data_IF_416471729169
#
_entry.id   IF_416471729169
#
_cell.length_a   1.000
_cell.length_b   1.000
_cell.length_c   1.000
_cell.angle_alpha   90.00
_cell.angle_beta   90.00
_cell.angle_gamma   90.00
#
_symmetry.space_group_name_H-M   'P 1'
#
loop_
_entity.id
_entity.type
_entity.pdbx_description
1 polymer ?
#
# COMPACT_ATOMS: atom_id res chain seq x y z
N UNK A 1 -6.66 -15.33 13.65
CA UNK A 1 -7.31 -15.53 12.04
C UNK A 1 -6.50 -17.18 11.26
N UNK A 2 -7.38 -17.57 10.97
CA UNK A 2 -7.09 -18.23 9.76
C UNK A 2 -6.42 -17.83 8.77
N UNK A 3 -4.85 -18.17 8.04
CA UNK A 3 -4.35 -17.16 6.80
C UNK A 3 -4.21 -18.34 5.61
N UNK A 4 -4.78 -19.85 5.61
CA UNK A 4 -4.21 -20.51 4.84
C UNK A 4 -4.97 -20.73 3.71
N UNK A 5 -6.13 -19.73 3.58
CA UNK A 5 -6.80 -19.69 2.39
C UNK A 5 -6.01 -18.29 1.83
N UNK A 6 -5.14 -17.99 2.20
CA UNK A 6 -4.73 -16.82 1.50
C UNK A 6 -2.92 -16.53 1.18
N UNK A 7 -2.63 -17.01 1.61
CA UNK A 7 -0.96 -18.01 1.92
C UNK A 7 -0.30 -18.84 1.37
N UNK A 8 0.01 -19.00 -0.11
CA UNK A 8 1.34 -20.09 -0.64
C UNK A 8 1.41 -21.01 0.77
N UNK A 9 1.78 -22.07 0.28
CA UNK A 9 2.22 -23.10 1.78
C UNK A 9 3.60 -23.11 1.76
N UNK A 10 4.39 -22.95 0.81
CA UNK A 10 5.50 -23.08 0.85
C UNK A 10 6.48 -21.78 0.05
N UNK A 11 6.98 -20.83 1.02
CA UNK A 11 7.89 -19.64 -0.43
C UNK A 11 9.12 -20.28 -0.66
N UNK A 12 9.71 -20.56 -1.77
CA UNK A 12 11.08 -20.87 -1.73
C UNK A 12 12.13 -19.07 -2.06
N UNK A 13 11.23 -17.98 -1.62
CA UNK A 13 11.89 -16.70 -1.44
C UNK A 13 13.14 -16.26 -0.30
N UNK A 14 14.54 -16.17 -1.02
CA UNK A 14 15.07 -15.68 -0.04
C UNK A 14 15.12 -14.71 0.55
N UNK A 15 15.19 -14.33 1.97
CA UNK A 15 14.72 -13.87 3.04
C UNK A 15 16.64 -12.55 2.38
N UNK A 16 16.51 -11.23 2.87
CA UNK A 16 17.53 -9.84 2.98
C UNK A 16 18.04 -10.31 3.99
N UNK A 17 19.64 -10.00 4.17
CA UNK A 17 20.21 -10.46 5.47
C UNK A 17 19.49 -9.39 6.91
N UNK A 18 19.03 -7.91 6.43
CA UNK A 18 18.39 -7.74 7.43
C UNK A 18 16.64 -7.13 7.05
N UNK A 19 15.39 -8.07 7.46
CA UNK A 19 14.72 -7.37 7.04
C UNK A 19 13.89 -6.42 8.15
N UNK A 20 12.96 -5.38 7.79
CA UNK A 20 12.69 -4.39 8.62
C UNK A 20 11.43 -4.27 8.42
N UNK A 21 10.21 -3.77 9.24
CA UNK A 21 8.93 -3.26 9.55
C UNK A 21 8.80 -2.21 10.75
N UNK A 22 7.84 -0.79 9.98
CA UNK A 22 7.85 -0.18 10.32
C UNK A 22 6.57 0.80 10.03
N UNK A 23 5.94 0.65 11.25
CA UNK A 23 4.34 1.51 11.42
C UNK A 23 4.33 2.93 12.18
N UNK A 24 3.15 3.36 11.80
CA UNK A 24 3.04 4.62 12.25
C UNK A 24 1.57 5.37 12.09
N UNK A 25 0.94 5.73 13.59
CA UNK A 25 -0.34 5.88 13.06
C UNK A 25 -0.66 7.50 13.34
N UNK A 26 -0.82 8.08 12.93
CA UNK A 26 -0.22 9.73 13.00
C UNK A 26 -1.88 10.03 13.08
N UNK A 27 -2.22 11.08 14.50
CA UNK A 27 -3.12 11.93 14.92
C UNK A 27 -4.14 10.41 15.40
N UNK A 28 -3.64 9.73 16.13
CA UNK A 28 -4.51 8.54 16.49
C UNK A 28 -5.15 8.11 17.54
N UNK A 29 -5.66 9.48 18.24
CA UNK A 29 -6.66 10.08 19.10
C UNK A 29 -7.74 10.96 17.89
N UNK A 30 -7.53 11.17 16.94
CA UNK A 30 -8.38 11.51 15.99
C UNK A 30 -9.12 10.30 15.52
N UNK A 31 -10.62 10.11 16.27
CA UNK A 31 -11.36 8.45 15.18
C UNK A 31 -12.08 9.43 14.35
N UNK A 32 -12.80 10.86 14.23
CA UNK A 32 -13.88 11.63 13.29
C UNK A 32 -13.00 11.20 11.93
N UNK A 33 -12.22 11.88 11.65
CA UNK A 33 -11.59 12.24 10.27
C UNK A 33 -10.91 10.50 9.61
N UNK A 34 -11.58 11.41 7.96
CA UNK A 34 -10.84 10.16 7.27
C UNK A 34 -9.23 9.53 7.42
N UNK A 35 -8.75 8.44 7.79
CA UNK A 35 -8.11 7.49 8.03
C UNK A 35 -7.34 6.86 6.87
N UNK A 36 -6.44 7.43 6.16
CA UNK A 36 -5.70 6.50 4.98
C UNK A 36 -4.89 5.42 5.28
N UNK A 37 -4.75 4.48 4.94
CA UNK A 37 -3.40 3.50 5.34
C UNK A 37 -2.66 3.47 4.07
N UNK A 38 -1.25 3.57 4.17
CA UNK A 38 -0.56 3.28 3.43
C UNK A 38 0.44 1.99 3.16
N UNK A 39 -0.01 0.74 2.78
CA UNK A 39 0.82 -0.67 2.39
C UNK A 39 2.18 -0.60 1.70
N UNK A 40 3.33 -0.68 1.98
CA UNK A 40 4.72 -0.60 0.70
C UNK A 40 6.11 -0.97 1.55
N UNK A 41 6.95 -0.39 1.01
CA UNK A 41 7.76 -0.42 0.93
C UNK A 41 9.29 0.59 1.57
N UNK A 42 10.44 0.72 1.28
CA UNK A 42 10.98 1.68 1.56
C UNK A 42 10.81 2.95 0.92
N UNK A 43 9.89 2.80 -0.48
CA UNK A 43 9.52 4.05 -1.14
C UNK A 43 8.03 4.67 -0.34
N UNK A 44 7.08 3.63 0.12
CA UNK A 44 6.00 4.77 0.62
C UNK A 44 6.80 4.77 2.27
N UNK A 45 7.92 4.54 2.87
CA UNK A 45 7.87 5.30 4.07
C UNK A 45 8.47 6.09 3.77
N UNK A 46 9.29 6.83 2.88
CA UNK A 46 9.79 7.83 2.25
C UNK A 46 9.08 8.56 1.88
N UNK A 47 8.00 8.38 1.27
CA UNK A 47 6.72 9.33 0.65
C UNK A 47 5.25 9.65 1.81
N UNK A 48 5.98 8.52 2.81
CA UNK A 48 4.43 9.34 3.72
C UNK A 48 4.39 10.42 4.19
N UNK A 49 5.51 10.98 5.02
CA UNK A 49 5.69 12.46 5.30
C UNK A 49 5.54 13.38 4.34
N UNK A 50 5.55 13.61 3.25
CA UNK A 50 5.18 14.36 2.42
C UNK A 50 3.62 14.22 1.77
N UNK A 51 2.93 12.77 1.79
CA UNK A 51 1.68 12.48 2.20
C UNK A 51 1.01 12.63 2.91
N UNK A 52 1.51 13.24 4.37
CA UNK A 52 0.77 13.41 5.41
C UNK A 52 0.66 14.80 5.48
N UNK A 53 2.16 15.72 5.09
CA UNK A 53 1.60 17.08 5.00
C UNK A 53 0.83 17.56 3.75
N UNK A 54 0.86 17.40 3.19
CA UNK A 54 -0.11 17.67 1.70
C UNK A 54 -1.56 17.80 2.02
N UNK A 55 -2.00 16.28 2.74
CA UNK A 55 -3.14 16.02 3.72
C UNK A 55 -3.17 16.25 4.58
N UNK A 56 -3.00 17.46 5.56
CA UNK A 56 -3.20 17.61 7.16
C UNK A 56 -4.17 18.30 7.16
N UNK A 57 -5.39 18.64 6.24
CA UNK A 57 -6.09 19.29 6.59
C UNK A 57 -7.65 18.60 5.72
N UNK A 58 -7.05 17.47 5.19
CA UNK A 58 -7.87 16.47 4.35
C UNK A 58 -8.14 15.06 5.10
N UNK A 59 -7.23 14.48 5.36
CA UNK A 59 -7.17 13.01 6.30
C UNK A 59 -5.82 12.77 6.87
N UNK A 60 -6.27 11.66 7.60
CA UNK A 60 -4.80 11.20 9.03
C UNK A 60 -4.57 10.40 8.05
N UNK A 61 -3.18 10.42 8.44
CA UNK A 61 -2.03 8.87 7.52
C UNK A 61 -1.70 7.65 8.49
N UNK A 62 -2.17 6.79 8.12
CA UNK A 62 -1.20 5.17 9.15
C UNK A 62 -0.58 5.09 7.61
N UNK A 63 0.54 4.35 8.25
CA UNK A 63 1.36 3.74 7.35
C UNK A 63 2.45 2.20 7.97
N UNK A 64 2.15 1.68 7.45
CA UNK A 64 3.12 0.09 7.41
C UNK A 64 4.10 -0.04 5.69
N UNK A 65 4.92 0.06 6.47
CA UNK A 65 6.39 -0.08 5.64
C UNK A 65 7.49 -1.31 6.12
N UNK A 66 7.52 -2.30 5.11
CA UNK A 66 8.41 -3.37 4.91
C UNK A 66 9.08 -3.59 3.75
N UNK A 67 10.48 -4.66 4.75
CA UNK A 67 11.04 -5.56 3.62
C UNK A 67 10.57 -6.46 3.03
N UNK A 68 9.68 -7.06 3.55
CA UNK A 68 9.05 -8.26 3.22
C UNK A 68 8.20 -8.70 1.75
N UNK A 69 8.35 -9.57 1.35
CA UNK A 69 7.47 -10.05 0.04
C UNK A 69 6.02 -10.70 0.75
N UNK A 70 5.36 -10.85 0.33
CA UNK A 70 3.73 -10.95 0.20
C UNK A 70 3.66 -12.45 0.22
N UNK A 71 4.84 -13.21 -0.23
CA UNK A 71 5.13 -14.51 -0.17
C UNK A 71 5.83 -15.21 1.83
N UNK A 72 6.00 -13.89 2.14
CA UNK A 72 6.64 -14.21 3.32
C UNK A 72 5.81 -15.31 4.08
N UNK A 73 6.15 -15.75 5.21
CA UNK A 73 4.79 -16.66 6.00
C UNK A 73 4.43 -16.28 7.16
N UNK A 74 4.93 -14.52 7.62
CA UNK A 74 4.67 -13.84 7.83
C UNK A 74 4.74 -12.35 7.89
N UNK A 75 4.09 -12.38 6.76
CA UNK A 75 4.16 -10.54 6.43
C UNK A 75 2.14 -10.55 6.27
N UNK A 76 1.51 -11.62 6.01
CA UNK A 76 -0.45 -11.37 6.53
C UNK A 76 -0.10 -11.68 8.28
N UNK A 77 0.51 -11.66 8.90
CA UNK A 77 0.12 -11.55 10.31
C UNK A 77 0.38 -10.40 10.85
N UNK A 78 1.67 -9.66 10.23
CA UNK A 78 2.13 -8.66 10.87
C UNK A 78 0.83 -7.50 9.83
N UNK A 79 0.19 -7.56 8.80
CA UNK A 79 -0.44 -6.87 7.75
C UNK A 79 -2.00 -7.25 8.48
N UNK A 80 -2.23 -8.18 9.08
CA UNK A 80 -3.77 -8.35 10.06
C UNK A 80 -3.56 -7.47 11.40
N UNK A 81 -2.44 -6.96 12.07
CA UNK A 81 -2.37 -6.36 13.47
C UNK A 81 -2.38 -5.05 12.63
N UNK A 82 -1.89 -4.78 11.57
CA UNK A 82 -2.00 -3.56 11.55
C UNK A 82 -3.24 -2.88 10.79
N UNK A 83 -3.86 -3.96 10.14
CA UNK A 83 -5.08 -3.20 9.80
C UNK A 83 -6.74 -3.54 11.35
N UNK A 84 -5.88 -3.84 11.98
CA UNK A 84 -6.71 -3.51 13.06
C UNK A 84 -6.52 -2.32 14.25
N UNK A 85 -5.31 -1.68 13.59
CA UNK A 85 -5.69 -0.13 13.64
C UNK A 85 -6.04 1.07 13.02
N UNK A 86 -7.43 0.53 12.28
CA UNK A 86 -8.47 1.13 11.62
C UNK A 86 -9.07 2.03 12.57
N UNK A 87 -10.42 2.91 12.27
CA UNK A 87 -11.19 2.82 10.84
C UNK A 87 -10.25 3.15 10.22
N UNK A 88 -10.01 2.56 9.09
CA UNK A 88 -9.52 3.14 7.65
C UNK A 88 -10.73 3.52 6.67
N UNK A 89 -10.60 4.77 5.63
CA UNK A 89 -11.30 5.32 4.45
C UNK A 89 -10.97 4.74 3.11
N UNK A 90 -9.75 4.46 3.04
CA UNK A 90 -8.58 3.95 1.83
C UNK A 90 -7.96 3.62 2.08
N UNK A 91 -7.55 2.14 1.14
CA UNK A 91 -6.04 1.85 1.07
C UNK A 91 -5.24 2.12 -0.07
N UNK A 92 -4.00 2.25 0.05
CA UNK A 92 -3.00 2.17 -1.07
C UNK A 92 -2.40 1.00 -0.84
N UNK A 93 -2.34 -0.37 -1.93
CA UNK A 93 -1.48 -1.43 -1.44
C UNK A 93 -0.09 -1.54 -2.80
N UNK A 94 0.99 -1.68 -2.50
CA UNK A 94 2.25 -2.09 -3.01
C UNK A 94 3.18 -3.30 -2.43
N UNK A 95 3.51 -4.08 -3.20
CA UNK A 95 4.86 -5.16 -2.93
C UNK A 95 5.14 -5.27 -4.17
N UNK A 96 6.35 -4.96 -4.17
CA UNK A 96 7.24 -5.28 -5.89
C UNK A 96 8.85 -5.28 -5.60
N UNK A 97 8.78 -4.19 -5.56
CA UNK A 97 10.30 -4.24 -5.77
C UNK A 97 11.02 -5.62 -4.39
N UNK A 98 10.86 -5.81 -3.18
CA UNK A 98 11.56 -6.85 -2.77
C UNK A 98 11.00 -8.49 -3.24
N UNK A 99 10.07 -8.75 -4.27
CA UNK A 99 9.86 -9.48 -4.72
C UNK A 99 10.50 -9.70 -5.66
N UNK A 100 11.25 -8.98 -6.71
CA UNK A 100 11.98 -9.48 -7.71
C UNK A 100 12.87 -10.22 -8.25
N UNK A 101 13.26 -11.24 -6.61
CA UNK A 101 14.09 -12.16 -6.79
C UNK A 101 13.28 -13.34 -6.29
N UNK A 102 12.15 -13.19 -6.35
CA UNK A 102 11.32 -14.51 -6.30
C UNK A 102 10.66 -14.92 -6.93
N UNK A 103 10.10 -16.28 -7.16
CA UNK A 103 9.61 -17.21 -8.24
C UNK A 103 8.80 -15.95 -8.32
N UNK A 104 8.22 -16.32 -9.45
CA UNK A 104 6.81 -15.12 -10.24
C UNK A 104 5.28 -15.53 -10.14
N UNK A 105 6.05 -16.78 -9.60
CA UNK A 105 4.28 -17.45 -10.27
C UNK A 105 3.78 -17.23 -8.57
N UNK A 106 4.64 -18.03 -7.80
CA UNK A 106 4.57 -18.19 -5.70
C UNK A 106 4.21 -16.21 -5.30
N UNK A 107 5.16 -15.54 -6.43
CA UNK A 107 4.29 -14.15 -5.76
C UNK A 107 3.23 -13.46 -6.50
N UNK A 108 2.77 -13.50 -7.33
CA UNK A 108 1.68 -13.79 -8.17
C UNK A 108 0.31 -14.44 -7.22
N UNK A 109 0.72 -15.26 -6.59
CA UNK A 109 -0.59 -15.93 -6.35
C UNK A 109 -0.48 -15.58 -4.69
N UNK A 110 0.71 -15.24 -3.80
CA UNK A 110 0.76 -14.51 -3.03
C UNK A 110 -0.27 -12.94 -2.96
N UNK A 111 0.20 -12.92 -3.84
CA UNK A 111 0.06 -10.52 -4.09
C UNK A 111 -2.09 -10.53 -3.90
N UNK A 112 -2.07 -11.77 -5.06
CA UNK A 112 -3.38 -11.80 -5.03
C UNK A 112 -4.26 -12.27 -3.96
N UNK A 113 -3.77 -13.21 -2.91
CA UNK A 113 -3.95 -14.17 -1.90
C UNK A 113 -3.91 -12.65 -1.00
N UNK A 114 -3.30 -11.83 -0.88
CA UNK A 114 -3.37 -10.63 0.24
C UNK A 114 -3.73 -9.75 -0.09
N UNK A 115 -4.53 -9.12 -1.52
CA UNK A 115 -5.81 -8.87 -1.69
C UNK A 115 -6.74 -9.13 -1.29
N UNK A 116 -6.99 -10.44 -1.22
CA UNK A 116 -8.33 -10.65 -1.20
C UNK A 116 -8.75 -11.25 0.82
N UNK A 117 -7.28 -10.97 1.44
CA UNK A 117 -7.30 -10.53 2.55
C UNK A 117 -7.47 -9.03 3.02
N UNK A 118 -6.93 -8.60 2.13
CA UNK A 118 -7.51 -6.59 2.73
C UNK A 118 -8.98 -7.22 2.65
N UNK A 119 -9.36 -7.48 0.97
CA UNK A 119 -10.97 -7.10 0.79
C UNK A 119 -11.90 -7.86 2.36
N UNK A 120 -11.84 -8.82 2.37
CA UNK A 120 -12.10 -10.18 3.66
C UNK A 120 -11.89 -9.20 4.83
N UNK A 121 -10.71 -8.47 5.44
CA UNK A 121 -10.53 -8.15 6.68
C UNK A 121 -11.02 -6.63 6.33
N UNK A 122 -11.25 -5.72 5.64
CA UNK A 122 -11.49 -4.48 5.41
C UNK A 122 -12.67 -4.37 4.61
N UNK A 123 -14.12 -4.86 4.51
CA UNK A 123 -14.86 -5.11 3.55
C UNK A 123 -15.82 -3.96 3.48
N UNK A 124 -15.65 -3.58 1.92
CA UNK A 124 -15.95 -2.37 1.72
C UNK A 124 -15.06 -0.61 1.47
N UNK A 125 -13.99 -1.12 2.26
CA UNK A 125 -13.14 -0.24 1.93
C UNK A 125 -12.41 -0.19 0.48
N UNK A 126 -12.21 1.26 -0.09
CA UNK A 126 -11.78 1.00 -1.23
C UNK A 126 -10.17 0.88 -1.10
N UNK A 127 -9.83 -0.21 -2.45
CA UNK A 127 -8.25 -0.18 -2.14
C UNK A 127 -8.15 0.10 -3.50
N UNK A 128 -6.69 0.86 -3.60
CA UNK A 128 -6.17 1.06 -5.02
C UNK A 128 -4.61 0.20 -4.66
N UNK A 129 -4.20 -0.57 -5.95
CA UNK A 129 -2.86 -1.22 -6.13
C UNK A 129 -1.79 0.12 -6.66
N UNK A 130 -0.96 0.15 -5.96
CA UNK A 130 -0.12 1.23 -6.82
C UNK A 130 1.23 0.17 -7.32
N UNK A 131 1.79 0.75 -8.56
CA UNK A 131 2.51 0.26 -9.23
C UNK A 131 3.80 0.31 -8.63
N UNK A 132 4.71 -0.19 -8.36
CA UNK A 132 6.24 -0.48 -7.99
C UNK A 132 7.13 0.89 -8.76
N UNK A 133 7.86 1.78 -8.44
CA UNK A 133 8.77 2.63 -9.14
C UNK A 133 10.16 1.51 -9.89
N UNK A 134 10.56 2.48 -11.01
CA UNK A 134 11.95 1.45 -11.44
C UNK A 134 12.51 1.56 -10.74
N UNK A 135 13.77 0.93 -11.12
CA UNK A 135 15.78 1.15 -10.72
C UNK A 135 16.33 2.21 -11.52
N UNK A 136 17.53 2.46 -10.69
CA UNK A 136 18.77 3.22 -11.48
C UNK A 136 18.64 2.36 -12.35
N UNK A 137 18.84 1.00 -11.74
CA UNK A 137 19.35 -0.27 -12.98
C UNK A 137 18.17 -0.58 -14.02
N UNK A 138 18.57 -0.35 -15.15
CA UNK A 138 17.97 -0.92 -16.17
C UNK A 138 17.28 -2.41 -16.37
N UNK A 139 17.87 -3.11 -16.09
CA UNK A 139 18.24 -5.02 -15.67
C UNK A 139 16.38 -5.12 -15.00
N UNK A 140 16.82 -4.07 -13.49
CA UNK A 140 16.24 -4.10 -12.22
C UNK A 140 14.50 -3.45 -13.08
N UNK A 141 15.18 -2.56 -13.80
CA UNK A 141 13.49 -2.17 -13.98
C UNK A 141 12.92 -2.98 -15.05
N UNK A 142 13.13 -3.42 -15.73
CA UNK A 142 12.57 -4.45 -16.82
C UNK A 142 12.07 -5.92 -15.84
N UNK A 143 12.77 -6.17 -15.04
CA UNK A 143 12.13 -6.93 -14.04
C UNK A 143 10.64 -6.50 -12.81
N UNK A 144 11.00 -5.23 -12.90
CA UNK A 144 9.48 -4.50 -12.49
C UNK A 144 8.52 -4.10 -13.27
N UNK A 145 9.04 -3.82 -14.60
CA UNK A 145 8.36 -3.72 -15.50
C UNK A 145 7.34 -4.63 -15.78
N UNK A 146 7.66 -5.71 -15.83
CA UNK A 146 7.34 -7.31 -15.83
C UNK A 146 6.53 -7.46 -14.62
N UNK A 147 6.55 -6.95 -13.51
CA UNK A 147 5.72 -7.48 -12.11
C UNK A 147 4.43 -6.44 -12.28
N UNK A 148 4.89 -4.66 -12.93
CA UNK A 148 3.69 -4.01 -12.97
C UNK A 148 2.47 -4.23 -14.12
N UNK A 149 3.13 -4.97 -14.87
CA UNK A 149 2.31 -5.09 -16.31
C UNK A 149 1.13 -6.48 -15.80
N UNK A 150 1.68 -7.48 -14.90
CA UNK A 150 1.06 -8.27 -13.98
C UNK A 150 -0.28 -7.82 -13.07
N UNK A 151 0.74 -6.66 -12.32
CA UNK A 151 -0.90 -5.84 -11.60
C UNK A 151 -1.72 -5.44 -12.07
N UNK A 152 -1.08 -4.30 -13.24
CA UNK A 152 -2.05 -3.82 -14.04
C UNK A 152 -2.90 -4.55 -14.56
N UNK A 153 -2.68 -6.12 -15.24
CA UNK A 153 -4.02 -6.70 -15.72
C UNK A 153 -4.51 -7.45 -14.46
N UNK A 154 -4.18 -7.99 -13.15
CA UNK A 154 -4.76 -8.39 -12.22
C UNK A 154 -6.02 -7.46 -11.24
N UNK A 155 -5.68 -5.90 -11.66
CA UNK A 155 -6.30 -4.74 -11.16
C UNK A 155 -7.58 -4.79 -12.11
N UNK A 156 -7.61 -4.99 -13.65
CA UNK A 156 -8.45 -4.74 -14.34
C UNK A 156 -9.20 -5.69 -13.95
N UNK A 157 -8.66 -7.17 -13.77
CA UNK A 157 -9.78 -8.36 -14.06
C UNK A 157 -10.34 -8.44 -12.70
N UNK A 158 -10.00 -7.70 -11.94
CA UNK A 158 -10.97 -7.76 -10.58
C UNK A 158 -10.99 -6.01 -10.17
N UNK A 159 -11.42 -5.04 -10.71
CA UNK A 159 -12.06 -3.67 -11.16
C UNK A 159 -11.43 -2.75 -9.76
N UNK A 160 -10.11 -3.11 -10.04
CA UNK A 160 -9.28 -2.50 -8.91
C UNK A 160 -8.59 -1.25 -9.45
N UNK A 161 -8.89 -0.06 -8.79
CA UNK A 161 -8.07 0.95 -9.21
C UNK A 161 -6.43 0.96 -9.22
N UNK A 162 -5.89 1.37 -10.04
CA UNK A 162 -3.96 1.26 -10.33
C UNK A 162 -3.82 3.01 -9.87
N UNK A 163 -2.81 3.25 -8.76
CA UNK A 163 -2.13 4.23 -9.28
C UNK A 163 -0.70 4.25 -9.92
N UNK A 164 -0.58 4.74 -10.49
CA UNK A 164 0.88 4.57 -11.58
C UNK A 164 2.13 5.52 -11.23
N UNK A 165 2.75 4.86 -9.91
CA UNK A 165 4.09 5.39 -9.52
C UNK A 165 5.67 5.01 -10.25
N UNK A 166 5.29 4.07 -11.50
CA UNK A 166 6.29 3.69 -12.17
C UNK A 166 6.64 4.80 -13.24
N UNK A 167 5.92 5.00 -14.17
CA UNK A 167 5.70 5.84 -15.40
C UNK A 167 6.27 7.46 -15.25
N UNK A 168 5.50 8.04 -14.39
CA UNK A 168 6.44 9.61 -13.95
C UNK A 168 7.65 9.40 -13.22
N UNK A 169 8.49 8.06 -13.03
CA UNK A 169 9.30 8.06 -12.78
C UNK A 169 10.50 7.27 -13.51
N UNK A 170 10.16 6.78 -14.51
CA UNK A 170 11.09 6.56 -15.96
C UNK A 170 11.75 7.31 -16.84
N UNK A 171 10.84 8.21 -16.71
CA UNK A 171 11.17 9.12 -17.71
C UNK A 171 12.24 10.33 -16.98
N UNK A 172 12.53 10.25 -15.37
CA UNK A 172 13.68 11.12 -15.06
C UNK A 172 15.33 10.88 -15.48
N UNK A 173 16.13 11.59 -15.21
CA UNK A 173 17.56 11.59 -15.44
C UNK A 173 17.92 10.44 -14.26
N UNK A 174 19.44 10.08 -14.24
CA UNK A 174 19.96 9.02 -13.27
C UNK A 174 20.27 9.75 -12.09
N UNK A 175 20.07 11.03 -12.01
CA UNK A 175 20.65 11.27 -11.13
C UNK A 175 19.33 11.83 -10.04
N UNK A 176 18.20 11.65 -10.14
CA UNK A 176 16.98 11.62 -9.46
C UNK A 176 17.26 10.73 -8.64
N UNK A 177 18.11 9.19 -8.78
CA UNK A 177 18.21 9.06 -7.76
C UNK A 177 19.65 9.01 -6.56
N UNK A 178 19.54 8.29 -5.39
CA UNK A 178 20.52 8.22 -4.42
C UNK A 178 21.41 7.00 -4.42
N UNK A 179 20.60 5.91 -4.95
CA UNK A 179 21.01 4.44 -5.19
C UNK A 179 20.06 3.75 -5.58
N UNK A 180 20.21 2.45 -6.02
CA UNK A 180 19.67 1.88 -6.80
C UNK A 180 18.03 1.32 -6.82
N UNK A 181 17.51 2.09 -5.81
CA UNK A 181 16.13 1.94 -5.97
C UNK A 181 15.47 3.17 -4.99
N UNK A 182 16.41 4.23 -4.37
CA UNK A 182 15.87 5.27 -3.64
C UNK A 182 16.06 6.51 -4.17
N UNK A 183 15.37 7.78 -4.12
CA UNK A 183 15.36 8.91 -4.78
C UNK A 183 15.94 10.25 -3.92
N UNK A 184 16.12 11.28 -4.80
CA UNK A 184 16.28 12.52 -4.18
C UNK A 184 14.74 13.05 -3.77
N UNK A 185 15.08 14.27 -3.05
CA UNK A 185 13.04 14.44 -1.65
C UNK A 185 12.19 14.40 -2.87
N UNK A 186 12.84 15.77 -3.90
CA UNK A 186 11.54 15.64 -4.66
C UNK A 186 10.99 14.68 -5.27
N UNK A 187 11.59 13.92 -5.61
CA UNK A 187 10.90 12.67 -6.91
C UNK A 187 9.83 11.85 -5.19
N UNK A 188 10.32 11.87 -4.33
CA UNK A 188 9.10 11.48 -3.01
C UNK A 188 8.00 12.01 -3.13
N UNK A 189 8.21 13.73 -3.04
CA UNK A 189 7.20 14.45 -3.02
C UNK A 189 6.33 14.58 -4.04
N UNK A 190 6.79 14.12 -5.08
CA UNK A 190 6.08 14.04 -6.67
C UNK A 190 5.32 12.85 -6.36
N UNK A 191 5.71 11.77 -5.96
CA UNK A 191 4.95 10.59 -5.66
C UNK A 191 3.71 10.67 -4.59
N UNK A 192 3.92 11.69 -3.67
CA UNK A 192 2.87 11.82 -2.32
C UNK A 192 1.83 12.84 -3.30
N UNK A 193 2.20 13.76 -3.88
CA UNK A 193 1.53 14.38 -4.88
C UNK A 193 0.06 13.15 -5.50
N UNK A 194 0.61 12.53 -6.33
CA UNK A 194 0.02 11.62 -6.71
C UNK A 194 -0.97 10.67 -5.79
N UNK A 195 -0.96 10.39 -4.88
CA UNK A 195 -1.39 9.84 -3.25
C UNK A 195 -2.57 10.70 -3.50
N UNK A 196 -1.95 11.63 -2.93
CA UNK A 196 -2.88 12.87 -2.31
C UNK A 196 -3.73 13.59 -3.53
N UNK A 197 -3.83 13.46 -4.47
CA UNK A 197 -4.62 14.04 -5.45
C UNK A 197 -5.82 12.69 -5.57
N UNK A 198 -5.19 11.40 -5.53
CA UNK A 198 -6.23 10.71 -5.62
C UNK A 198 -7.57 10.72 -4.79
N UNK A 199 -6.36 11.03 -3.70
CA UNK A 199 -7.40 10.77 -2.05
C UNK A 199 -8.19 12.27 -1.94
N UNK A 200 -7.69 13.19 -2.77
CA UNK A 200 -9.08 14.28 -2.36
C UNK A 200 -10.12 14.07 -3.71
N UNK A 201 -9.82 13.27 -4.65
CA UNK A 201 -10.87 12.98 -5.65
C UNK A 201 -11.84 12.61 -5.29
N UNK A 202 -11.44 11.56 -4.33
CA UNK A 202 -12.30 10.08 -4.03
C UNK A 202 -13.42 10.74 -2.38
N UNK A 203 -12.72 12.08 -1.76
CA UNK A 203 -13.18 13.14 -0.68
C UNK A 203 -14.47 13.70 -1.18
N UNK A 204 -14.09 14.46 -2.17
CA UNK A 204 -14.76 15.61 -3.16
C UNK A 204 -15.75 14.86 -3.64
N UNK A 205 -15.60 13.95 -4.51
CA UNK A 205 -16.82 12.68 -5.11
C UNK A 205 -17.79 12.49 -4.43
N UNK A 206 -17.91 12.66 -3.14
CA UNK A 206 -18.55 11.64 -2.16
C UNK A 206 -18.26 10.14 -1.94
N UNK A 207 -17.62 9.44 -2.46
CA UNK A 207 -16.86 8.73 -2.76
C UNK A 207 -16.85 7.44 -1.27
N UNK A 208 -16.35 8.62 0.02
CA UNK A 208 -15.83 8.55 1.27
C UNK A 208 -16.82 9.49 2.27
N UNK A 209 -18.11 8.86 1.83
CA UNK A 209 -19.43 9.03 3.33
C UNK A 209 -18.93 8.31 4.64
N UNK A 210 -18.68 8.96 5.61
CA UNK A 210 -18.71 8.31 7.06
C UNK A 210 -20.26 7.64 6.96
N UNK A 211 -20.32 6.08 7.11
CA UNK A 211 -21.66 5.40 7.46
C UNK A 211 -20.96 5.40 9.01
N UNK A 212 -21.91 6.45 9.71
CA UNK A 212 -21.29 6.67 11.10
C UNK A 212 -22.31 5.64 11.22
N UNK A 213 -22.69 4.30 11.36
CA UNK A 213 -23.44 3.54 12.22
C UNK A 213 -23.01 3.78 13.68
N UNK A 214 -23.26 5.02 14.26
CA UNK A 214 -23.36 4.90 15.98
C UNK A 214 -25.05 4.52 16.05
N UNK A 215 -25.65 3.69 15.63
CA UNK A 215 -26.96 3.15 16.78
C UNK A 215 -26.21 2.44 17.59
N UNK A 216 -26.23 3.64 19.00
CA UNK A 216 -26.36 3.12 20.22
C UNK A 216 -27.56 2.73 20.45
N UNK A 217 -27.72 1.17 21.17
CA UNK A 217 -28.99 0.94 21.55
C UNK A 217 -28.91 1.57 23.21
N UNK A 218 -29.87 2.87 22.88
CA UNK A 218 -30.52 2.92 24.75
C UNK A 218 -31.69 4.12 24.81
N UNK A 219 -32.53 3.39 24.62
CA UNK A 219 -34.17 4.03 24.87
C UNK A 219 -34.44 3.27 26.53
N UNK A 220 -34.03 4.26 26.93
CA UNK A 220 -34.71 4.00 28.34
C UNK A 220 -35.02 5.39 29.26
N UNK A 221 -36.08 6.04 29.28
CA UNK A 221 -36.87 6.82 29.80
C UNK A 221 -36.63 6.37 31.15
N UNK A 222 -36.24 7.13 32.33
CA UNK A 222 -37.25 7.55 33.45
C UNK A 222 -35.91 8.65 33.95
#
# INVERSE_FOLDING_TARGET
MDFSKYQIPNSTRQRENIEWSVSYCYNAPDKLSSRILLIGDSIVKASQQWVREQLRDDANISFWATSKCVSDPDYLRELDFITDGGPFTLIFFNNGIHARTSDPAEWRSAYAGTVRFLQDKLPGIPLILMLSTPSRSEKITDTIFTMNQWVADFARQNELPVLDWFSPVAVLEKTAWIDDFHFRPEVFEMLASLISGEVRKRISGGGLEQKSTLTGPDGILK
#
